data_IF_002269322267
#
_entry.id   IF_002269322267
#
_cell.length_a   1.000
_cell.length_b   1.000
_cell.length_c   1.000
_cell.angle_alpha   90.00
_cell.angle_beta   90.00
_cell.angle_gamma   90.00
#
_symmetry.space_group_name_H-M   'P 1'
#
loop_
_entity.id
_entity.type
_entity.pdbx_description
1 polymer ?
#
# COMPACT_ATOMS: atom_id res chain seq x y z
N UNK A 1 -47.16 73.09 -22.42
CA UNK A 1 -47.22 74.23 -21.73
C UNK A 1 -46.41 74.12 -20.81
N UNK A 2 -45.18 74.20 -20.94
CA UNK A 2 -44.27 75.88 -20.77
C UNK A 2 -44.30 76.36 -19.83
N UNK A 3 -42.64 76.28 -19.28
CA UNK A 3 -42.06 77.52 -18.50
C UNK A 3 -42.80 78.09 -16.98
N UNK A 4 -41.75 78.39 -16.53
CA UNK A 4 -41.21 79.61 -16.37
C UNK A 4 -39.43 79.33 -15.55
N UNK A 5 -38.70 79.74 -15.77
CA UNK A 5 -37.91 80.72 -14.49
C UNK A 5 -37.32 80.06 -13.32
N UNK A 6 -36.00 80.63 -13.13
CA UNK A 6 -34.96 81.72 -13.17
C UNK A 6 -33.98 80.80 -12.41
N UNK A 7 -32.87 81.36 -12.96
CA UNK A 7 -31.59 82.06 -12.78
C UNK A 7 -31.21 81.20 -10.98
N UNK A 8 -29.50 81.95 -11.36
CA UNK A 8 -28.59 81.95 -10.22
C UNK A 8 -27.69 80.37 -9.89
N UNK A 9 -25.83 80.72 -10.11
CA UNK A 9 -25.25 81.53 -9.50
C UNK A 9 -24.84 81.05 -8.63
N UNK A 10 -23.64 80.17 -7.97
CA UNK A 10 -22.59 79.85 -7.23
C UNK A 10 -21.51 78.89 -7.51
N UNK A 11 -20.33 80.00 -7.78
CA UNK A 11 -19.23 79.06 -7.60
C UNK A 11 -18.10 79.84 -6.43
N UNK A 12 -17.93 79.35 -5.97
CA UNK A 12 -16.43 79.61 -5.47
C UNK A 12 -15.56 78.24 -5.18
N UNK A 13 -14.65 77.81 -5.97
CA UNK A 13 -13.39 77.56 -5.73
C UNK A 13 -12.60 77.80 -4.06
N UNK A 14 -12.21 76.56 -3.81
CA UNK A 14 -10.88 75.93 -3.04
C UNK A 14 -11.38 74.66 -2.63
N UNK A 15 -10.35 73.43 -2.38
CA UNK A 15 -8.98 73.65 -2.62
C UNK A 15 -8.15 72.41 -3.23
N UNK A 16 -6.78 72.98 -4.00
CA UNK A 16 -6.38 71.78 -4.67
C UNK A 16 -5.33 70.98 -3.01
N UNK A 17 -5.81 69.95 -3.21
CA UNK A 17 -5.50 68.81 -2.34
C UNK A 17 -4.54 68.14 -3.22
N UNK A 18 -2.84 68.48 -3.25
CA UNK A 18 -1.97 68.01 -3.96
C UNK A 18 -1.65 65.83 -3.15
N UNK A 19 -2.75 65.41 -4.33
CA UNK A 19 -2.15 64.07 -4.15
C UNK A 19 -1.47 63.87 -5.49
N UNK A 20 0.36 63.36 -5.70
CA UNK A 20 0.61 63.05 -6.50
C UNK A 20 0.55 61.63 -6.48
N UNK A 21 -0.22 61.42 -7.34
CA UNK A 21 -0.37 59.31 -7.65
C UNK A 21 1.24 59.50 -8.77
N UNK A 22 2.06 59.07 -8.06
CA UNK A 22 3.37 58.24 -8.59
C UNK A 22 2.22 56.77 -9.06
N UNK A 23 1.68 57.16 -10.31
CA UNK A 23 1.83 55.64 -11.16
C UNK A 23 3.21 55.07 -11.42
N UNK A 24 3.50 53.82 -10.59
CA UNK A 24 4.44 53.17 -10.87
C UNK A 24 3.65 52.57 -12.02
N UNK A 25 4.40 52.86 -13.42
CA UNK A 25 4.36 52.35 -14.56
C UNK A 25 4.03 50.78 -14.31
N UNK A 26 2.37 50.05 -14.23
CA UNK A 26 2.17 48.62 -14.24
C UNK A 26 2.65 48.45 -15.48
N UNK A 27 3.87 47.84 -16.07
CA UNK A 27 4.22 47.24 -17.25
C UNK A 27 3.59 46.19 -17.71
N UNK A 28 2.18 46.43 -18.52
CA UNK A 28 1.37 45.64 -19.11
C UNK A 28 2.28 44.51 -19.86
N UNK A 29 2.12 43.42 -19.41
CA UNK A 29 3.06 42.14 -20.53
C UNK A 29 2.48 42.15 -21.86
N UNK A 30 3.12 42.13 -22.88
CA UNK A 30 2.83 41.41 -23.81
C UNK A 30 2.21 40.49 -24.38
N UNK A 31 1.47 40.18 -25.53
CA UNK A 31 0.82 38.86 -25.88
C UNK A 31 2.66 37.69 -26.16
N UNK A 32 3.11 38.21 -26.51
CA UNK A 32 4.32 37.51 -27.09
C UNK A 32 5.39 37.30 -25.55
N UNK A 33 5.65 38.09 -25.13
CA UNK A 33 5.99 37.65 -23.56
C UNK A 33 5.48 36.56 -23.04
N UNK A 34 3.64 36.83 -22.85
CA UNK A 34 3.30 35.68 -21.92
C UNK A 34 3.68 34.18 -23.26
N UNK A 35 3.30 34.38 -24.36
CA UNK A 35 3.63 33.22 -25.07
C UNK A 35 5.52 32.48 -24.81
N UNK A 36 6.43 33.29 -25.09
CA UNK A 36 7.73 33.00 -24.63
C UNK A 36 7.75 31.92 -23.26
N UNK A 37 7.42 32.60 -22.27
CA UNK A 37 7.30 32.63 -20.34
C UNK A 37 6.57 30.52 -20.71
N UNK A 38 5.08 30.88 -21.23
CA UNK A 38 4.34 29.27 -21.48
C UNK A 38 5.49 28.89 -22.14
N UNK A 39 5.98 28.97 -23.36
CA UNK A 39 6.84 27.66 -23.94
C UNK A 39 7.72 27.35 -23.08
N UNK A 40 8.76 28.13 -22.13
CA UNK A 40 10.22 28.22 -21.45
C UNK A 40 9.37 27.10 -20.17
N UNK A 41 8.42 27.45 -19.88
CA UNK A 41 7.38 26.36 -18.88
C UNK A 41 7.24 25.16 -19.52
N UNK A 42 6.62 25.03 -20.29
CA UNK A 42 6.19 23.79 -20.97
C UNK A 42 7.95 22.77 -21.30
N UNK A 43 8.96 23.33 -21.89
CA UNK A 43 10.56 22.91 -22.35
C UNK A 43 11.12 22.44 -20.76
N UNK A 44 10.69 23.16 -19.49
CA UNK A 44 11.41 23.27 -18.13
C UNK A 44 10.43 21.83 -17.75
N UNK A 45 8.79 21.90 -17.61
CA UNK A 45 8.30 20.61 -17.58
C UNK A 45 8.40 19.46 -17.79
N UNK A 46 8.48 19.22 -19.76
CA UNK A 46 8.83 18.26 -20.35
C UNK A 46 10.00 17.42 -20.05
N UNK A 47 11.28 18.09 -19.90
CA UNK A 47 12.25 17.91 -19.38
C UNK A 47 12.60 17.29 -17.59
N UNK A 48 11.84 18.25 -17.43
CA UNK A 48 11.87 17.72 -15.70
C UNK A 48 11.28 16.59 -14.69
N UNK A 49 9.53 16.50 -15.94
CA UNK A 49 9.02 14.93 -15.36
C UNK A 49 9.72 14.13 -15.28
N UNK A 50 10.52 13.14 -16.27
CA UNK A 50 11.29 12.21 -16.67
C UNK A 50 12.52 11.85 -15.37
N UNK A 51 13.13 13.08 -15.22
CA UNK A 51 13.70 13.19 -13.78
C UNK A 51 13.41 12.89 -12.84
N UNK A 52 12.41 13.08 -12.09
CA UNK A 52 11.42 13.16 -10.94
C UNK A 52 11.06 11.75 -11.19
N UNK A 53 10.37 10.87 -12.08
CA UNK A 53 10.03 9.45 -12.24
C UNK A 53 10.69 8.37 -11.00
N UNK A 54 11.96 8.76 -11.30
CA UNK A 54 12.87 7.87 -11.15
C UNK A 54 12.99 7.77 -9.00
N UNK A 55 12.98 8.94 -8.71
CA UNK A 55 13.67 9.63 -7.60
C UNK A 55 12.24 8.92 -6.53
N UNK A 56 11.19 9.15 -6.86
CA UNK A 56 10.02 8.40 -6.05
C UNK A 56 10.01 6.84 -6.14
N UNK A 57 10.62 6.22 -7.08
CA UNK A 57 10.32 4.70 -7.02
C UNK A 57 11.56 3.89 -6.25
N UNK A 58 12.63 4.38 -5.68
CA UNK A 58 13.51 3.98 -5.41
C UNK A 58 12.88 3.84 -3.44
N UNK A 59 12.71 4.98 -3.32
CA UNK A 59 12.60 5.39 -1.85
C UNK A 59 11.35 4.93 -1.25
N UNK A 60 10.64 4.43 -1.65
CA UNK A 60 9.01 4.01 -1.37
C UNK A 60 9.31 1.91 -1.33
N UNK A 61 9.82 1.83 -2.57
CA UNK A 61 10.28 0.08 -2.17
C UNK A 61 11.26 -0.34 -0.87
N UNK A 62 12.36 0.82 -0.51
CA UNK A 62 13.31 0.15 -0.06
C UNK A 62 12.60 0.47 1.66
N UNK A 63 11.75 1.53 2.02
CA UNK A 63 10.66 1.38 3.27
C UNK A 63 10.06 0.51 3.51
N UNK A 64 9.01 -0.11 2.41
CA UNK A 64 8.51 -1.66 2.79
C UNK A 64 9.38 -2.54 2.63
N UNK A 65 10.34 -3.16 1.96
CA UNK A 65 11.18 -4.43 2.15
C UNK A 65 11.86 -3.53 3.65
N UNK A 66 12.12 -2.85 4.46
CA UNK A 66 12.79 -2.62 5.41
C UNK A 66 11.55 -2.76 6.24
N UNK A 67 10.65 -2.34 6.40
CA UNK A 67 9.18 -2.41 7.55
C UNK A 67 8.90 -4.18 7.74
N UNK A 68 9.17 -4.97 6.15
CA UNK A 68 8.71 -6.32 6.48
C UNK A 68 9.45 -7.11 6.83
N UNK A 69 11.04 -6.66 6.70
CA UNK A 69 12.48 -6.92 7.07
C UNK A 69 12.55 -6.85 8.80
N UNK A 70 11.97 -6.36 9.01
CA UNK A 70 11.82 -5.64 10.79
C UNK A 70 10.92 -6.47 11.49
N UNK A 71 9.19 -6.32 10.90
CA UNK A 71 8.28 -7.68 11.03
C UNK A 71 8.59 -8.53 11.05
N UNK A 72 9.31 -9.21 10.48
CA UNK A 72 9.73 -10.97 10.06
C UNK A 72 10.75 -11.04 11.28
N UNK A 73 11.86 -10.16 11.79
CA UNK A 73 12.73 -10.20 12.79
C UNK A 73 11.76 -10.40 14.09
N UNK A 74 10.96 -9.41 14.30
CA UNK A 74 10.00 -9.74 15.29
C UNK A 74 9.27 -10.88 15.18
N UNK A 75 8.90 -11.31 14.68
CA UNK A 75 8.07 -12.23 14.28
C UNK A 75 9.49 -13.71 14.91
N UNK A 76 10.01 -13.78 14.54
CA UNK A 76 10.90 -14.85 14.87
C UNK A 76 11.49 -14.54 16.53
N UNK A 77 11.94 -13.47 16.63
CA UNK A 77 12.12 -12.99 17.86
C UNK A 77 11.13 -13.34 19.54
N UNK A 78 10.11 -12.90 18.72
CA UNK A 78 8.68 -13.37 19.46
C UNK A 78 8.61 -15.28 19.47
N UNK A 79 8.61 -16.11 18.44
CA UNK A 79 8.88 -17.35 18.63
C UNK A 79 10.13 -18.04 19.53
N UNK A 80 11.08 -16.99 19.52
CA UNK A 80 12.14 -17.51 20.48
C UNK A 80 12.09 -17.01 21.86
N UNK A 81 11.40 -15.83 21.86
CA UNK A 81 11.09 -15.47 23.46
C UNK A 81 9.74 -16.18 23.91
N UNK A 82 8.88 -16.49 23.79
CA UNK A 82 7.94 -17.17 24.26
C UNK A 82 8.34 -18.78 23.89
N UNK A 83 8.89 -19.08 23.14
CA UNK A 83 9.31 -20.68 23.08
C UNK A 83 7.85 -21.33 22.32
N UNK A 84 7.15 -20.52 21.22
CA UNK A 84 6.42 -21.11 20.84
C UNK A 84 6.28 -20.66 19.38
N UNK A 85 5.56 -21.26 18.36
CA UNK A 85 4.94 -21.65 17.13
C UNK A 85 4.34 -19.65 16.73
N UNK A 86 5.02 -18.74 16.10
CA UNK A 86 4.60 -17.76 15.85
C UNK A 86 4.66 -17.78 13.99
N UNK A 87 3.21 -17.03 13.54
CA UNK A 87 3.21 -16.81 12.37
C UNK A 87 3.37 -15.48 12.02
N UNK A 88 3.73 -15.19 10.67
CA UNK A 88 3.43 -13.84 9.78
C UNK A 88 2.31 -14.27 8.89
N UNK A 89 1.18 -13.80 9.10
CA UNK A 89 0.19 -13.92 8.47
C UNK A 89 -0.05 -13.01 7.42
N UNK A 90 -0.13 -13.40 6.03
CA UNK A 90 -1.23 -12.42 4.89
C UNK A 90 -2.26 -12.59 4.51
N UNK A 91 -2.67 -11.24 4.08
CA UNK A 91 -4.21 -11.36 3.83
C UNK A 91 -4.46 -12.15 2.43
N UNK A 92 -5.51 -12.59 2.33
CA UNK A 92 -5.58 -13.56 1.28
C UNK A 92 -6.56 -12.94 -0.12
N UNK A 93 -6.57 -13.98 -1.11
CA UNK A 93 -6.58 -13.50 -2.03
C UNK A 93 -8.40 -13.25 -2.35
N UNK A 94 -8.91 -14.28 -1.37
CA UNK A 94 -10.47 -14.63 -1.44
C UNK A 94 -11.46 -13.71 -0.05
N UNK A 95 -11.20 -12.97 0.20
CA UNK A 95 -11.21 -12.49 1.51
C UNK A 95 -13.06 -12.48 1.06
N UNK A 96 -13.97 -12.14 0.29
CA UNK A 96 -15.09 -12.78 0.04
C UNK A 96 -15.75 -14.07 -0.13
N UNK A 97 -14.91 -15.34 0.03
CA UNK A 97 -15.42 -16.17 0.25
C UNK A 97 -15.24 -16.58 2.05
N UNK A 98 -14.28 -15.71 2.03
CA UNK A 98 -14.13 -16.18 4.03
C UNK A 98 -15.30 -15.15 4.34
N UNK A 99 -15.70 -13.85 3.94
CA UNK A 99 -17.06 -13.19 4.43
C UNK A 99 -18.33 -13.90 4.46
N UNK A 100 -18.67 -14.50 3.14
CA UNK A 100 -19.52 -15.73 2.76
C UNK A 100 -19.86 -16.56 4.08
N UNK A 101 -18.53 -17.17 4.35
CA UNK A 101 -18.46 -18.70 5.12
C UNK A 101 -19.15 -17.89 6.65
N UNK A 102 -18.74 -16.95 7.20
CA UNK A 102 -18.72 -15.85 8.03
C UNK A 102 -20.46 -15.47 8.10
N UNK A 103 -20.99 -15.16 7.09
CA UNK A 103 -22.10 -14.31 7.40
C UNK A 103 -23.56 -15.60 7.32
N UNK A 104 -22.90 -16.74 7.06
CA UNK A 104 -23.41 -18.52 6.68
C UNK A 104 -23.50 -18.69 8.68
N UNK A 105 -23.07 -18.09 9.46
CA UNK A 105 -22.79 -18.50 10.72
C UNK A 105 -23.09 -17.69 11.84
N UNK A 106 -24.70 -16.71 11.80
CA UNK A 106 -25.35 -15.57 12.47
C UNK A 106 -24.63 -14.06 12.77
N UNK A 107 -25.44 -13.84 11.36
CA UNK A 107 -25.22 -12.18 11.37
C UNK A 107 -26.84 -11.32 11.42
N UNK A 108 -27.10 -10.79 11.80
CA UNK A 108 -28.48 -10.14 11.75
C UNK A 108 -28.17 -9.27 11.03
N UNK A 109 -29.18 -8.64 10.20
CA UNK A 109 -28.82 -7.88 8.49
C UNK A 109 -28.91 -5.98 9.35
N UNK A 110 -28.49 -6.04 10.42
CA UNK A 110 -28.80 -4.47 10.41
C UNK A 110 -27.96 -3.86 11.68
N UNK A 111 -26.71 -4.70 12.25
CA UNK A 111 -25.60 -4.23 13.23
C UNK A 111 -24.24 -4.47 12.31
N UNK A 112 -23.85 -3.07 12.71
CA UNK A 112 -22.25 -2.92 12.49
C UNK A 112 -21.67 -3.61 13.42
N UNK A 113 -21.31 -4.65 13.24
CA UNK A 113 -20.62 -6.00 13.95
C UNK A 113 -19.04 -5.80 13.81
N UNK A 114 -18.48 -5.28 14.13
CA UNK A 114 -16.80 -5.25 14.48
C UNK A 114 -15.93 -5.68 13.35
N UNK A 115 -16.16 -7.23 13.61
CA UNK A 115 -16.06 -7.97 12.40
C UNK A 115 -15.98 -8.22 10.86
N UNK A 116 -17.34 -7.59 10.88
CA UNK A 116 -18.04 -7.22 8.96
C UNK A 116 -17.11 -5.91 9.08
N UNK A 117 -16.95 -4.91 10.08
CA UNK A 117 -16.07 -3.61 9.24
C UNK A 117 -14.78 -4.43 9.45
N UNK A 118 -14.05 -5.12 10.20
CA UNK A 118 -12.77 -5.33 9.97
C UNK A 118 -12.34 -6.11 8.91
N UNK A 119 -13.73 -6.97 8.29
CA UNK A 119 -13.14 -7.83 7.06
C UNK A 119 -13.59 -7.58 5.65
N UNK A 120 -14.15 -5.49 5.88
CA UNK A 120 -14.06 -4.62 5.26
C UNK A 120 -12.52 -3.69 4.76
N UNK A 121 -12.63 -3.81 6.31
CA UNK A 121 -10.93 -3.01 5.80
C UNK A 121 -9.74 -4.63 5.19
N UNK A 122 -9.97 -5.13 5.39
CA UNK A 122 -9.08 -6.18 4.85
C UNK A 122 -9.23 -6.34 2.88
N UNK A 123 -10.09 -6.18 2.61
CA UNK A 123 -10.21 -5.30 1.22
C UNK A 123 -9.16 -4.71 0.81
N UNK A 124 -9.07 -3.85 1.32
CA UNK A 124 -7.94 -2.69 0.79
C UNK A 124 -6.59 -3.29 1.31
N UNK A 125 -6.14 -4.32 2.16
CA UNK A 125 -5.30 -4.51 2.75
C UNK A 125 -4.52 -6.40 1.99
N UNK A 126 -5.79 -6.35 0.35
CA UNK A 126 -4.77 -7.61 -0.19
C UNK A 126 -3.99 -7.04 -1.19
N UNK A 127 -2.66 -7.81 -1.00
CA UNK A 127 -1.60 -8.49 -1.33
C UNK A 127 -0.55 -7.17 -0.79
N UNK A 128 -0.99 -6.60 0.43
CA UNK A 128 -0.35 -5.46 0.99
C UNK A 128 -0.46 -5.92 2.67
N UNK A 129 -1.05 -6.68 2.49
CA UNK A 129 -1.70 -6.86 4.23
C UNK A 129 -0.97 -8.06 4.70
N UNK A 130 -0.76 -7.70 6.24
CA UNK A 130 0.01 -8.75 7.31
C UNK A 130 -0.55 -8.61 8.91
N UNK A 131 -0.41 -9.42 9.24
CA UNK A 131 -0.38 -9.49 11.00
C UNK A 131 1.01 -10.63 11.48
N UNK A 132 1.26 -10.58 12.69
CA UNK A 132 1.67 -11.53 13.15
C UNK A 132 0.79 -12.34 14.67
N UNK A 133 0.61 -13.50 14.43
CA UNK A 133 -0.23 -14.24 15.43
C UNK A 133 0.80 -15.48 15.84
N UNK A 134 0.16 -15.83 17.34
CA UNK A 134 0.83 -16.73 17.98
C UNK A 134 -0.17 -17.48 17.80
N UNK A 135 -0.29 -19.23 17.73
CA UNK A 135 -1.26 -20.45 17.84
C UNK A 135 -1.02 -20.71 19.08
N UNK A 136 0.15 -20.45 20.04
CA UNK A 136 0.16 -21.28 21.91
C UNK A 136 0.72 -19.84 22.27
N UNK A 137 0.14 -19.74 23.76
CA UNK A 137 0.97 -19.04 24.67
C UNK A 137 1.51 -19.65 25.51
N UNK A 138 2.57 -19.10 26.18
CA UNK A 138 3.14 -20.12 27.47
C UNK A 138 2.53 -20.19 28.60
N UNK A 139 2.65 -21.85 28.75
CA UNK A 139 1.60 -22.17 29.57
C UNK A 139 0.94 -22.97 29.00
N UNK A 140 0.52 -22.52 27.81
CA UNK A 140 -0.89 -23.78 27.41
C UNK A 140 -1.00 -25.02 27.45
N UNK A 141 -1.65 -25.88 28.16
CA UNK A 141 -2.43 -27.26 28.48
C UNK A 141 -2.25 -27.97 26.72
N UNK A 142 -1.24 -29.00 27.00
CA UNK A 142 -1.40 -29.94 25.54
C UNK A 142 -3.08 -30.25 24.63
N UNK A 143 -3.63 -30.27 24.16
CA UNK A 143 -4.65 -30.22 23.84
C UNK A 143 -6.01 -28.85 23.14
N UNK A 144 -5.17 -27.69 23.83
CA UNK A 144 -5.98 -26.62 23.32
C UNK A 144 -5.29 -25.36 22.96
N UNK A 145 -5.43 -24.90 21.78
CA UNK A 145 -4.94 -23.90 21.04
C UNK A 145 -5.62 -22.60 21.40
N UNK A 146 -4.78 -21.24 21.90
CA UNK A 146 -5.57 -19.96 22.48
C UNK A 146 -4.77 -19.37 21.23
N UNK A 147 -5.09 -18.98 19.82
CA UNK A 147 -4.88 -18.18 18.96
C UNK A 147 -5.39 -16.70 18.97
N UNK A 148 -3.47 -16.14 19.13
CA UNK A 148 -3.94 -14.57 19.92
C UNK A 148 -2.82 -13.95 18.54
N UNK A 149 -3.52 -12.97 17.75
CA UNK A 149 -3.06 -11.73 17.48
C UNK A 149 -1.60 -11.05 17.99
N UNK A 150 -0.82 -10.99 17.85
CA UNK A 150 0.16 -10.44 18.75
C UNK A 150 0.80 -8.83 17.97
N UNK A 151 0.37 -8.45 17.08
CA UNK A 151 0.17 -7.16 16.16
C UNK A 151 -1.45 -7.04 15.59
N UNK A 152 -1.55 -5.73 14.94
CA UNK A 152 -2.94 -5.56 14.16
C UNK A 152 -2.52 -5.82 12.82
N UNK A 153 -3.64 -5.90 12.01
CA UNK A 153 -3.80 -6.06 10.69
C UNK A 153 -2.86 -4.32 9.74
N UNK A 154 -1.34 -4.70 9.90
CA UNK A 154 -0.68 -4.11 9.13
C UNK A 154 -0.55 -3.43 7.61
N UNK A 155 -0.76 -2.39 6.85
CA UNK A 155 -0.10 -2.50 5.56
C UNK A 155 1.08 -2.04 4.99
N UNK A 156 1.73 -2.51 4.15
CA UNK A 156 2.69 -1.89 3.19
C UNK A 156 2.64 -0.68 2.86
N UNK A 157 3.63 0.21 2.94
CA UNK A 157 3.76 1.52 2.78
C UNK A 157 2.74 1.81 1.32
N UNK A 158 2.20 2.65 0.89
CA UNK A 158 1.60 3.05 -0.56
C UNK A 158 1.80 2.98 -1.50
N UNK A 159 1.20 1.76 -2.26
CA UNK A 159 1.86 0.96 -3.61
C UNK A 159 2.56 0.12 -3.52
N UNK A 160 3.09 -0.42 -2.63
CA UNK A 160 3.83 -1.39 -2.92
C UNK A 160 2.83 -2.67 -1.73
N UNK A 161 3.15 -4.09 -2.98
CA UNK A 161 2.64 -5.36 -2.88
C UNK A 161 3.58 -5.99 -3.04
N UNK A 162 3.07 -7.40 -1.94
CA UNK A 162 3.99 -8.37 -1.80
C UNK A 162 3.76 -8.97 -3.23
N UNK A 163 4.49 -9.79 -4.09
CA UNK A 163 4.32 -10.40 -5.63
C UNK A 163 2.88 -11.25 -5.80
N UNK A 164 1.89 -10.84 -6.27
CA UNK A 164 0.65 -11.47 -6.38
C UNK A 164 0.66 -13.41 -6.61
N UNK A 165 1.45 -13.34 -7.19
CA UNK A 165 2.09 -15.32 -7.25
C UNK A 165 2.12 -15.77 -6.24
N UNK A 166 2.69 -15.27 -4.99
CA UNK A 166 2.90 -16.10 -3.91
C UNK A 166 1.78 -16.34 -2.77
N UNK A 167 0.93 -15.23 -2.84
CA UNK A 167 -0.65 -15.19 -2.15
C UNK A 167 -1.83 -15.61 -3.00
N UNK A 168 -1.54 -15.89 -4.43
CA UNK A 168 -2.68 -16.71 -5.38
C UNK A 168 -2.37 -18.20 -5.41
N UNK A 169 -0.65 -18.24 -5.24
CA UNK A 169 0.11 -20.00 -5.23
C UNK A 169 0.13 -20.18 -3.78
N UNK A 170 -0.95 -19.80 -3.21
CA UNK A 170 -0.17 -20.51 -1.51
C UNK A 170 -0.93 -21.72 -1.66
N UNK A 171 0.28 -22.92 -0.75
CA UNK A 171 0.15 -24.02 -0.13
C UNK A 171 0.66 -24.91 -1.76
N UNK A 172 0.88 -24.26 -2.88
CA UNK A 172 1.37 -25.06 -3.77
C UNK A 172 3.14 -24.55 -4.03
N UNK A 173 3.87 -25.10 -4.99
CA UNK A 173 5.25 -24.72 -5.62
C UNK A 173 5.35 -23.50 -5.78
N UNK A 174 6.64 -22.75 -5.24
CA UNK A 174 6.19 -20.87 -5.94
C UNK A 174 5.26 -20.05 -5.07
N UNK A 175 4.04 -20.57 -4.10
CA UNK A 175 3.32 -20.09 -3.33
C UNK A 175 3.99 -19.89 -2.03
N UNK A 176 3.21 -19.35 -1.21
CA UNK A 176 3.61 -19.27 0.36
C UNK A 176 3.07 -21.07 0.83
N UNK A 177 3.72 -21.13 2.33
CA UNK A 177 2.77 -21.95 3.36
C UNK A 177 1.92 -21.62 3.54
N UNK A 178 0.81 -22.63 3.50
CA UNK A 178 -0.81 -21.99 4.34
C UNK A 178 -0.94 -22.77 5.75
N UNK A 179 -1.54 -21.85 6.76
CA UNK A 179 -1.92 -22.31 7.93
C UNK A 179 -3.28 -22.27 8.67
N UNK A 180 -4.24 -22.80 9.00
CA UNK A 180 -5.56 -22.13 9.57
C UNK A 180 -5.17 -21.54 10.51
N UNK A 181 -6.02 -20.77 10.31
CA UNK A 181 -5.96 -19.18 11.69
C UNK A 181 -7.30 -18.31 11.42
N UNK A 182 -7.76 -18.31 12.72
CA UNK A 182 -8.74 -17.15 12.95
C UNK A 182 -9.24 -15.72 12.15
N UNK A 183 -10.06 -15.56 11.53
CA UNK A 183 -9.89 -14.44 11.18
C UNK A 183 -11.09 -13.57 10.71
N UNK A 184 -10.66 -12.13 10.91
CA UNK A 184 -9.34 -11.57 10.68
C UNK A 184 -9.08 -11.50 12.57
N UNK A 185 -10.26 -11.76 13.14
CA UNK A 185 -9.51 -11.60 14.79
C UNK A 185 -9.63 -12.68 15.68
N UNK A 186 -9.01 -12.57 16.48
CA UNK A 186 -8.65 -13.94 17.80
C UNK A 186 -10.43 -14.63 17.58
N UNK A 187 -10.98 -14.03 17.62
CA UNK A 187 -12.59 -14.68 18.22
C UNK A 187 -13.29 -14.55 16.54
N UNK A 188 -12.94 -15.13 15.61
CA UNK A 188 -13.32 -14.80 14.40
C UNK A 188 -13.14 -16.44 13.66
N UNK A 189 -14.45 -16.75 12.62
CA UNK A 189 -14.11 -18.26 12.14
C UNK A 189 -12.73 -18.29 11.69
N UNK A 190 -12.33 -19.62 11.42
CA UNK A 190 -10.95 -19.93 10.92
C UNK A 190 -11.23 -19.99 9.27
N UNK A 191 -9.64 -19.41 8.63
CA UNK A 191 -9.34 -19.60 7.33
C UNK A 191 -8.08 -19.81 7.03
N UNK A 192 -8.43 -20.42 6.08
CA UNK A 192 -6.49 -20.83 5.57
C UNK A 192 -5.88 -19.78 4.88
N UNK A 193 -4.47 -19.37 5.46
CA UNK A 193 -4.33 -17.77 5.29
C UNK A 193 -2.98 -18.35 5.03
N UNK A 194 -2.28 -17.81 3.67
CA UNK A 194 -1.14 -17.44 3.40
C UNK A 194 -0.25 -17.20 4.77
N UNK A 195 1.26 -18.10 5.12
CA UNK A 195 1.97 -17.61 6.43
C UNK A 195 3.24 -17.95 5.84
N UNK A 196 4.40 -17.50 6.18
CA UNK A 196 5.70 -17.57 7.27
C UNK A 196 6.02 -18.02 8.47
N UNK A 197 5.73 -18.92 8.70
CA UNK A 197 6.00 -19.76 10.01
C UNK A 197 7.31 -19.79 10.51
N UNK A 198 7.50 -19.35 12.09
CA UNK A 198 8.56 -19.68 12.96
C UNK A 198 8.11 -21.03 14.00
N UNK A 199 9.08 -21.36 13.86
CA UNK A 199 9.05 -22.57 15.30
C UNK A 199 9.80 -22.06 16.38
N UNK A 200 9.36 -22.74 17.55
CA UNK A 200 9.99 -21.96 18.68
C UNK A 200 11.27 -22.40 19.52
N UNK A 201 12.37 -22.38 17.72
CA UNK A 201 13.18 -22.65 17.79
C UNK A 201 14.03 -21.07 16.85
N UNK A 202 12.73 -20.83 16.18
CA UNK A 202 13.06 -19.32 14.99
C UNK A 202 13.59 -19.90 13.75
N UNK A 203 13.37 -20.72 13.22
CA UNK A 203 13.62 -21.62 12.20
C UNK A 203 12.18 -21.65 11.56
N UNK A 204 12.44 -21.90 9.95
CA UNK A 204 11.22 -21.52 9.05
C UNK A 204 10.51 -22.85 9.64
N UNK A 205 8.99 -22.92 9.56
CA UNK A 205 8.02 -24.14 9.44
C UNK A 205 7.97 -25.09 8.29
N UNK A 206 8.61 -24.25 7.20
CA UNK A 206 8.11 -24.70 5.75
C UNK A 206 9.71 -25.67 5.48
N UNK A 207 10.46 -25.52 6.27
CA UNK A 207 11.22 -26.78 6.38
C UNK A 207 12.24 -26.09 4.89
N UNK A 208 11.87 -24.91 4.22
CA UNK A 208 12.82 -24.71 2.54
C UNK A 208 12.65 -22.65 2.93
N UNK A 209 13.99 -22.38 2.36
CA UNK A 209 13.87 -21.16 2.18
C UNK A 209 12.89 -20.38 2.01
N UNK A 210 12.95 -19.05 2.36
CA UNK A 210 11.10 -18.78 1.82
C UNK A 210 11.72 -17.23 0.74
N UNK A 211 11.21 -16.78 0.07
CA UNK A 211 11.79 -15.81 -0.47
C UNK A 211 9.95 -14.55 -0.48
N UNK A 212 10.05 -13.85 -0.51
CA UNK A 212 9.10 -12.86 -0.28
C UNK A 212 9.87 -11.85 -1.39
N UNK A 213 9.59 -11.82 -2.56
CA UNK A 213 9.43 -10.35 -3.44
C UNK A 213 8.47 -9.43 -3.35
N UNK A 214 8.72 -8.03 -3.59
CA UNK A 214 8.21 -7.11 -3.45
C UNK A 214 8.13 -6.14 -4.84
N UNK A 215 6.60 -5.74 -5.17
CA UNK A 215 6.77 -5.11 -6.14
C UNK A 215 5.56 -4.06 -6.20
N UNK A 216 5.82 -3.14 -6.93
CA UNK A 216 4.85 -1.42 -6.82
C UNK A 216 3.77 -1.81 -7.54
N UNK A 217 2.61 -1.35 -7.48
CA UNK A 217 1.59 -1.81 -8.21
C UNK A 217 0.02 -0.85 -7.13
N UNK A 218 -1.36 -0.96 -7.55
CA UNK A 218 -2.36 -0.97 -7.20
C UNK A 218 -3.30 -2.50 -7.23
N UNK A 219 -4.14 -2.44 -6.47
CA UNK A 219 -5.34 -3.44 -6.17
C UNK A 219 -6.50 -2.61 -6.53
N UNK A 220 -7.49 -3.11 -7.65
CA UNK A 220 -8.73 -2.18 -7.53
C UNK A 220 -9.73 -3.32 -7.65
N UNK A 221 -10.59 -2.56 -7.04
CA UNK A 221 -11.65 -3.28 -6.35
C UNK A 221 -12.84 -2.53 -7.35
N UNK A 222 -14.36 -3.34 -7.48
CA UNK A 222 -15.07 -2.87 -8.58
C UNK A 222 -16.01 -2.78 -7.08
N UNK A 223 -16.56 -1.52 -7.41
CA UNK A 223 -17.88 -0.85 -6.33
C UNK A 223 -18.90 -0.50 -7.57
N UNK A 224 -20.43 -0.48 -6.53
CA UNK A 224 -21.51 -0.68 -6.96
C UNK A 224 -21.65 0.76 -7.05
N UNK A 225 -22.62 1.69 -7.72
CA UNK A 225 -23.23 3.06 -7.26
C UNK A 225 -23.49 3.74 -6.06
N UNK A 226 -23.33 2.99 -5.45
CA UNK A 226 -23.42 3.38 -3.72
C UNK A 226 -22.00 3.59 -2.67
N UNK A 227 -20.90 2.84 -3.64
CA UNK A 227 -19.56 3.08 -3.34
C UNK A 227 -19.34 1.73 -2.33
N UNK A 228 -20.11 0.61 -2.54
CA UNK A 228 -20.04 -1.08 -1.73
C UNK A 228 -19.04 -1.12 -2.77
N UNK A 229 -18.17 -2.41 -1.64
CA UNK A 229 -17.36 -3.45 -3.12
C UNK A 229 -18.03 -4.34 -3.54
N UNK A 230 -17.79 -4.93 -4.80
CA UNK A 230 -18.40 -6.17 -5.12
C UNK A 230 -17.54 -7.07 -5.19
N UNK A 231 -18.73 -8.25 -4.94
CA UNK A 231 -18.02 -9.81 -4.36
C UNK A 231 -16.89 -10.19 -5.64
N UNK A 232 -16.21 -9.26 -6.40
CA UNK A 232 -15.36 -10.26 -7.41
C UNK A 232 -13.85 -10.38 -6.88
N UNK A 233 -13.27 -11.02 -7.39
CA UNK A 233 -11.52 -10.73 -7.39
C UNK A 233 -11.12 -9.52 -7.78
N UNK A 234 -10.22 -8.79 -6.88
CA UNK A 234 -9.80 -7.55 -7.34
C UNK A 234 -9.10 -7.65 -8.99
N UNK A 235 -8.77 -6.48 -9.27
CA UNK A 235 -7.82 -6.28 -10.55
C UNK A 235 -6.29 -6.17 -9.96
N UNK A 236 -5.18 -6.81 -10.13
CA UNK A 236 -4.01 -6.20 -9.65
C UNK A 236 -3.10 -5.46 -11.16
N UNK A 237 -2.86 -4.47 -10.48
CA UNK A 237 -2.22 -3.99 -11.60
C UNK A 237 -0.78 -3.68 -11.04
N UNK A 238 0.64 -4.37 -11.69
CA UNK A 238 1.19 -4.48 -10.97
C UNK A 238 2.23 -3.36 -12.17
N UNK A 239 2.90 -2.57 -11.71
CA UNK A 239 3.29 -1.41 -12.20
C UNK A 239 4.90 -1.49 -12.65
N UNK A 240 5.54 -2.02 -11.46
CA UNK A 240 7.23 -1.94 -11.35
C UNK A 240 7.47 -3.38 -10.41
N UNK A 241 9.02 -3.04 -9.89
CA UNK A 241 9.53 -3.55 -8.54
C UNK A 241 10.01 -5.13 -9.54
N UNK A 242 9.62 -5.24 -10.96
CA UNK A 242 10.55 -6.49 -11.03
C UNK A 242 10.99 -5.93 -12.56
N UNK A 243 12.22 -7.02 -13.10
CA UNK A 243 12.31 -7.03 -14.78
C UNK A 243 12.20 -8.27 -14.81
N UNK A 244 11.64 -8.56 -16.56
CA UNK A 244 11.83 -9.45 -17.26
C UNK A 244 13.04 -10.17 -17.72
N UNK A 245 13.64 -10.88 -17.15
CA UNK A 245 14.91 -11.52 -18.07
C UNK A 245 15.10 -13.14 -18.43
N UNK A 246 15.88 -13.17 -19.58
CA UNK A 246 15.68 -13.97 -20.18
C UNK A 246 16.93 -14.70 -19.26
N UNK A 247 16.59 -16.09 -19.10
CA UNK A 247 17.52 -17.15 -18.24
C UNK A 247 16.98 -18.19 -18.75
N UNK A 248 18.34 -18.95 -19.64
CA UNK A 248 18.05 -20.32 -19.40
C UNK A 248 17.01 -21.00 -20.59
N UNK A 249 16.83 -19.67 -21.62
CA UNK A 249 16.29 -20.02 -22.31
C UNK A 249 14.35 -19.57 -22.38
N UNK A 250 14.39 -18.60 -21.19
CA UNK A 250 12.86 -19.02 -20.65
C UNK A 250 12.83 -17.24 -20.18
N UNK A 251 11.71 -16.86 -20.10
CA UNK A 251 11.42 -15.09 -19.42
C UNK A 251 10.77 -15.76 -18.37
N UNK A 252 12.04 -15.12 -16.91
CA UNK A 252 12.15 -15.09 -16.02
C UNK A 252 11.80 -14.01 -14.85
N UNK A 253 10.47 -13.54 -14.17
CA UNK A 253 10.69 -11.71 -13.66
C UNK A 253 11.54 -12.35 -12.65
N UNK A 254 12.74 -11.24 -12.61
CA UNK A 254 13.42 -10.77 -11.05
C UNK A 254 12.97 -9.40 -10.48
N UNK A 255 12.77 -10.00 -9.47
CA UNK A 255 12.38 -8.86 -8.57
C UNK A 255 13.47 -7.56 -8.36
N UNK A 256 13.25 -6.70 -8.24
CA UNK A 256 14.10 -5.72 -7.88
C UNK A 256 14.62 -5.55 -6.02
N UNK A 257 13.52 -6.25 -5.61
CA UNK A 257 13.83 -6.06 -3.63
C UNK A 257 12.95 -7.10 -3.35
N UNK A 258 13.53 -8.32 -2.91
CA UNK A 258 13.23 -9.75 -2.36
C UNK A 258 13.13 -9.38 -0.67
N UNK A 259 12.97 -10.17 -0.13
CA UNK A 259 13.44 -10.30 1.47
C UNK A 259 13.62 -11.97 1.22
N UNK A 260 14.50 -12.78 1.73
CA UNK A 260 14.77 -14.08 1.69
C UNK A 260 15.15 -14.55 3.53
N UNK A 261 14.44 -15.02 4.10
CA UNK A 261 14.67 -16.04 4.83
C UNK A 261 15.27 -17.43 5.19
N UNK A 262 16.03 -17.41 5.61
CA UNK A 262 16.60 -18.98 5.51
C UNK A 262 16.10 -19.87 6.30
N UNK A 263 15.66 -20.77 6.34
CA UNK A 263 14.85 -22.01 6.87
C UNK A 263 15.72 -22.54 8.12
N UNK A 264 16.65 -22.78 8.51
CA UNK A 264 17.48 -23.19 9.30
C UNK A 264 17.72 -21.93 10.15
N UNK A 265 17.69 -20.83 9.95
CA UNK A 265 18.46 -19.77 10.46
C UNK A 265 17.41 -18.76 11.21
N UNK A 266 16.11 -19.04 10.31
CA UNK A 266 15.02 -17.85 10.34
C UNK A 266 15.56 -16.53 10.23
N UNK A 267 16.79 -16.44 9.61
CA UNK A 267 17.31 -14.58 9.51
C UNK A 267 16.58 -14.33 8.44
N UNK A 268 15.93 -13.38 8.36
CA UNK A 268 15.18 -12.19 6.97
C UNK A 268 16.83 -11.15 7.11
N UNK A 269 16.90 -11.20 5.80
CA UNK A 269 17.78 -10.73 4.66
C UNK A 269 17.22 -9.99 3.16
N UNK A 270 17.34 -8.41 3.14
CA UNK A 270 16.91 -8.07 1.98
C UNK A 270 17.96 -8.25 0.90
N UNK A 271 17.18 -8.99 -0.25
CA UNK A 271 18.04 -8.86 -1.69
C UNK A 271 17.94 -7.74 -2.44
N UNK A 272 18.86 -7.00 -2.78
CA UNK A 272 18.33 -6.13 -3.99
C UNK A 272 19.20 -6.39 -5.09
N UNK A 273 18.32 -6.55 -6.22
CA UNK A 273 19.01 -6.73 -7.40
C UNK A 273 19.01 -5.62 -8.77
N UNK A 274 19.66 -4.93 -8.78
CA UNK A 274 20.38 -3.70 -9.64
C UNK A 274 20.24 -4.85 -11.33
N UNK A 275 19.58 -4.55 -11.47
CA UNK A 275 19.79 -5.28 -13.43
C UNK A 275 20.97 -5.08 -13.72
N UNK A 276 21.59 -5.41 -14.99
CA UNK A 276 22.73 -4.48 -15.71
C UNK A 276 22.19 -4.00 -16.59
N UNK A 277 22.41 -2.59 -16.32
CA UNK A 277 21.92 -1.54 -17.27
C UNK A 277 23.56 -1.85 -18.57
N UNK A 278 21.89 -2.32 -18.96
CA UNK A 278 22.68 -2.20 -20.58
C UNK A 278 23.22 -0.85 -20.99
N UNK A 279 24.20 -0.25 -20.66
CA UNK A 279 24.64 0.75 -21.21
C UNK A 279 25.01 0.71 -22.65
N UNK A 280 24.33 1.12 -23.35
CA UNK A 280 24.20 1.41 -24.95
C UNK A 280 24.23 2.84 -25.08
#
# INVERSE_FOLDING_TARGET
MDERRTSQQGNPTFVKMFGQKLYSGVRAFTLLELLVVISIIGILVGISLPALKGLGRTGTNTGAARQLLEDLRYARQLALRNRSDVYMVFSPTNIWDVIRNVDQERLPPRKKDPRLLSLTNMIEKQFSGYAIVSMRTVGDQPGQEFPNYLTEWKKLPQGMLIAPHKIVQSGRPGGFSTQVVPFPLADSSTAVLPVVGFNSRGQLKSNSDEVIPLVTGNVLHEKDLFGNYLPYSPDVLITGGFSDVISEGQLKSRYHDQIRVNYITGRAQLETWEGEEEVK
#
